data_IF_082155680538
#
_entry.id   IF_082155680538
#
_cell.length_a   1.000
_cell.length_b   1.000
_cell.length_c   1.000
_cell.angle_alpha   90.00
_cell.angle_beta   90.00
_cell.angle_gamma   90.00
#
_symmetry.space_group_name_H-M   'P 1'
#
loop_
_entity.id
_entity.type
_entity.pdbx_description
1 polymer ?
#
# COMPACT_ATOMS: atom_id res chain seq x y z
N UNK A 1 -10.19 -10.68 -3.17
CA UNK A 1 -9.37 -9.14 -3.20
C UNK A 1 -8.97 -9.52 -4.93
N UNK A 2 -9.68 -8.46 -5.28
CA UNK A 2 -9.43 -7.82 -6.71
C UNK A 2 -8.58 -7.11 -7.09
N UNK A 3 -7.24 -6.91 -7.57
CA UNK A 3 -6.20 -6.01 -7.98
C UNK A 3 -7.43 -5.37 -9.07
N UNK A 4 -6.77 -3.87 -9.19
CA UNK A 4 -6.93 -2.96 -10.50
C UNK A 4 -6.74 -3.74 -11.69
N UNK A 5 -7.38 -3.53 -12.69
CA UNK A 5 -7.33 -4.09 -13.97
C UNK A 5 -5.94 -3.24 -14.46
N UNK A 6 -5.53 -2.18 -14.36
CA UNK A 6 -4.16 -1.37 -14.73
C UNK A 6 -3.43 -1.91 -14.16
N UNK A 7 -3.32 -1.98 -13.35
CA UNK A 7 -2.02 -2.85 -12.40
C UNK A 7 -1.86 -4.54 -12.94
N UNK A 8 -2.89 -5.51 -13.00
CA UNK A 8 -2.79 -6.49 -14.07
C UNK A 8 -1.90 -6.39 -15.10
N UNK A 9 -2.49 -5.22 -15.71
CA UNK A 9 -1.99 -5.25 -17.19
C UNK A 9 -0.36 -5.20 -17.30
N UNK A 10 0.30 -4.72 -15.94
CA UNK A 10 1.70 -4.38 -15.82
C UNK A 10 2.60 -5.61 -15.40
N UNK A 11 1.28 -6.81 -14.92
CA UNK A 11 2.28 -8.32 -14.83
C UNK A 11 2.80 -8.94 -16.03
N UNK A 12 4.07 -9.02 -16.12
CA UNK A 12 4.29 -9.76 -17.03
C UNK A 12 5.25 -11.52 -16.93
N UNK A 13 5.32 -11.47 -15.54
CA UNK A 13 5.59 -12.97 -15.30
C UNK A 13 4.50 -13.68 -14.29
N UNK A 14 4.30 -14.63 -14.61
CA UNK A 14 2.88 -14.98 -13.48
C UNK A 14 3.48 -15.69 -12.44
N UNK A 15 4.84 -16.31 -12.29
CA UNK A 15 5.34 -16.68 -11.35
C UNK A 15 6.31 -15.73 -9.97
N UNK A 16 6.15 -14.19 -10.70
CA UNK A 16 6.59 -13.59 -9.65
C UNK A 16 5.79 -13.18 -9.17
N UNK A 17 6.27 -12.42 -7.53
CA UNK A 17 5.46 -12.06 -6.39
C UNK A 17 5.31 -10.64 -6.44
N UNK A 18 6.07 -10.33 -7.15
CA UNK A 18 6.17 -8.61 -7.50
C UNK A 18 6.62 -8.12 -8.90
N UNK A 19 6.38 -6.97 -9.17
CA UNK A 19 6.61 -5.99 -10.27
C UNK A 19 7.44 -4.85 -9.68
N UNK A 20 8.52 -3.91 -10.78
CA UNK A 20 8.72 -3.00 -10.86
C UNK A 20 7.73 -1.86 -11.57
N UNK A 21 7.56 -1.06 -10.94
CA UNK A 21 6.86 -0.18 -11.58
C UNK A 21 7.17 1.18 -11.73
N UNK A 22 7.91 2.06 -12.69
CA UNK A 22 8.23 3.11 -13.15
C UNK A 22 6.97 4.10 -12.79
N UNK A 23 7.86 4.79 -12.35
CA UNK A 23 6.97 6.53 -11.71
C UNK A 23 6.04 7.14 -12.99
N UNK A 24 6.60 6.94 -14.02
CA UNK A 24 5.70 7.75 -14.90
C UNK A 24 4.58 6.79 -15.52
N UNK A 25 4.52 5.37 -15.02
CA UNK A 25 3.33 4.50 -14.82
C UNK A 25 2.33 4.52 -13.63
N UNK A 26 2.70 5.45 -12.61
CA UNK A 26 1.97 5.70 -11.28
C UNK A 26 0.58 5.82 -11.32
N UNK A 27 -0.01 6.23 -12.78
CA UNK A 27 -1.57 6.18 -13.25
C UNK A 27 -1.97 4.63 -13.12
N UNK A 28 -1.56 3.77 -13.22
CA UNK A 28 -1.82 2.30 -12.74
C UNK A 28 -2.33 2.12 -11.90
N UNK A 29 -1.87 2.43 -10.60
CA UNK A 29 -2.56 3.06 -8.94
C UNK A 29 -3.57 3.37 -8.69
N UNK A 30 -4.22 4.49 -10.00
CA UNK A 30 -5.49 4.98 -9.88
C UNK A 30 -6.68 4.59 -9.30
N UNK A 31 -7.12 2.94 -9.71
CA UNK A 31 -7.85 2.36 -9.59
C UNK A 31 -7.96 1.77 -8.28
N UNK A 32 -7.10 1.46 -7.22
CA UNK A 32 -6.72 1.43 -6.06
C UNK A 32 -7.40 2.00 -5.27
N UNK A 33 -8.40 1.84 -4.09
CA UNK A 33 -9.16 2.57 -3.52
C UNK A 33 -8.44 2.98 -2.08
N UNK A 34 -7.29 2.23 -1.99
CA UNK A 34 -6.47 2.15 -0.37
C UNK A 34 -4.89 1.47 -0.99
N UNK A 35 -3.87 2.19 -0.75
CA UNK A 35 -2.72 1.33 -0.46
C UNK A 35 -2.10 0.67 0.86
N UNK A 36 -1.30 -0.27 0.67
CA UNK A 36 -0.29 -0.63 1.93
C UNK A 36 1.32 -0.56 1.59
N UNK A 37 1.89 0.53 2.50
CA UNK A 37 3.23 0.45 2.13
C UNK A 37 4.08 0.51 3.49
N UNK A 38 5.37 0.47 3.18
CA UNK A 38 6.56 0.16 4.60
C UNK A 38 7.07 1.69 4.53
N UNK A 39 6.65 2.54 5.40
CA UNK A 39 7.53 3.53 5.83
C UNK A 39 6.46 4.31 7.06
N UNK A 40 6.78 5.45 7.10
CA UNK A 40 5.68 6.23 8.15
C UNK A 40 5.55 7.49 7.64
N UNK A 41 4.74 8.53 8.55
CA UNK A 41 3.75 9.88 7.30
C UNK A 41 5.18 11.08 6.87
N UNK A 42 6.49 11.00 7.31
CA UNK A 42 6.79 11.58 6.50
C UNK A 42 7.20 11.21 4.84
N UNK A 43 7.46 9.59 4.81
CA UNK A 43 7.22 8.53 3.75
C UNK A 43 5.72 9.32 2.79
N UNK A 44 4.53 9.19 3.49
CA UNK A 44 3.78 9.42 2.74
C UNK A 44 3.37 11.16 2.54
N UNK A 45 3.91 11.93 3.13
CA UNK A 45 4.34 13.39 3.50
C UNK A 45 5.03 13.74 1.95
N UNK A 46 6.05 12.70 1.83
CA UNK A 46 7.29 12.93 0.93
C UNK A 46 6.44 12.40 -0.41
N UNK A 47 5.66 11.39 -0.76
CA UNK A 47 4.80 11.13 -1.71
C UNK A 47 3.65 12.13 -2.56
N UNK A 48 3.01 12.19 -1.50
CA UNK A 48 2.14 13.39 -2.12
C UNK A 48 2.89 14.97 -2.34
N UNK A 49 4.12 15.16 -2.37
CA UNK A 49 4.79 16.19 -2.66
C UNK A 49 5.13 15.92 -3.78
N UNK A 50 5.34 14.54 -4.55
CA UNK A 50 6.28 14.21 -5.69
C UNK A 50 5.01 14.57 -7.20
N UNK A 51 5.72 15.15 -7.79
CA UNK A 51 5.04 15.28 -9.19
C UNK A 51 4.29 14.44 -9.82
N UNK A 52 4.47 13.03 -9.72
CA UNK A 52 4.56 11.95 -10.40
C UNK A 52 3.17 11.20 -9.21
N UNK A 53 3.77 10.79 -8.20
CA UNK A 53 3.40 10.08 -7.08
C UNK A 53 1.89 10.87 -6.47
N UNK A 54 2.21 12.05 -6.35
CA UNK A 54 0.99 12.74 -5.39
C UNK A 54 -0.05 12.89 -6.35
N UNK A 55 0.24 12.43 -7.89
CA UNK A 55 -1.08 12.52 -8.48
C UNK A 55 -1.85 11.51 -8.00
N UNK A 56 -1.83 10.55 -7.55
CA UNK A 56 -2.30 8.83 -7.11
C UNK A 56 -3.58 9.17 -5.93
N UNK A 57 -4.47 9.12 -6.62
CA UNK A 57 -5.14 9.46 -5.45
C UNK A 57 -5.66 8.74 -4.51
N UNK A 58 -4.79 7.41 -4.34
CA UNK A 58 -4.44 6.87 -2.75
C UNK A 58 -3.41 7.78 -1.74
N UNK A 59 -2.85 8.17 -2.37
CA UNK A 59 -1.46 9.06 -1.89
C UNK A 59 -2.11 10.48 -1.72
N UNK A 60 -3.28 11.42 -1.91
CA UNK A 60 -4.01 12.53 -1.93
C UNK A 60 -4.54 12.37 -0.56
N UNK A 61 -5.25 11.37 -0.62
CA UNK A 61 -6.29 11.20 0.43
C UNK A 61 -5.87 10.54 1.46
N UNK A 62 -4.31 10.15 1.65
CA UNK A 62 -3.76 9.49 2.93
C UNK A 62 -4.71 8.12 2.52
N UNK A 63 -5.30 7.66 1.97
CA UNK A 63 -5.64 6.49 2.01
C UNK A 63 -4.67 4.87 1.86
N UNK A 64 -3.68 5.34 2.84
CA UNK A 64 -2.43 4.43 2.86
C UNK A 64 -2.26 3.95 4.21
N UNK A 65 -2.28 2.44 4.62
CA UNK A 65 -1.94 1.38 5.22
C UNK A 65 0.04 1.84 5.54
N UNK A 66 0.02 2.26 6.54
CA UNK A 66 1.63 2.69 6.98
C UNK A 66 2.01 1.74 7.99
N UNK A 67 2.62 0.78 7.02
CA UNK A 67 3.45 -0.08 8.37
C UNK A 67 4.95 0.16 8.65
N UNK A 68 5.25 0.43 9.79
CA UNK A 68 6.89 0.91 10.38
C UNK A 68 7.51 -0.16 9.84
N UNK A 69 9.45 0.55 9.09
CA UNK A 69 10.14 -0.25 8.67
C UNK A 69 10.41 -1.25 9.29
N UNK A 70 10.93 -2.02 9.73
CA UNK A 70 11.88 -2.58 10.80
C UNK A 70 11.52 -3.13 11.58
N UNK A 71 9.86 -2.83 12.09
CA UNK A 71 9.22 -3.10 13.22
C UNK A 71 8.61 -4.53 12.87
N UNK A 72 8.44 -5.51 13.92
CA UNK A 72 7.19 -6.64 14.18
C UNK A 72 6.21 -7.03 13.61
N UNK A 73 5.60 -5.54 12.98
CA UNK A 73 4.15 -5.65 12.04
C UNK A 73 4.56 -5.77 10.47
N UNK A 74 5.85 -5.16 10.45
CA UNK A 74 6.34 -5.28 9.13
C UNK A 74 6.78 -6.78 8.84
N UNK A 75 7.73 -7.31 9.76
CA UNK A 75 8.02 -8.60 9.18
C UNK A 75 6.35 -10.10 9.88
N UNK A 76 5.98 -9.43 10.06
CA UNK A 76 4.61 -10.26 9.90
C UNK A 76 3.85 -9.98 8.60
N UNK A 77 3.84 -9.12 7.84
CA UNK A 77 3.41 -8.84 6.63
C UNK A 77 3.55 -9.89 5.58
N UNK A 78 4.25 -11.04 5.69
CA UNK A 78 4.67 -12.40 5.14
C UNK A 78 4.15 -13.43 6.41
N UNK A 79 2.75 -13.86 6.63
CA UNK A 79 2.34 -14.22 7.63
C UNK A 79 2.42 -15.94 8.20
N UNK A 80 2.89 -15.79 9.22
CA UNK A 80 2.49 -17.54 9.87
C UNK A 80 1.35 -17.40 10.92
N UNK A 81 1.38 -18.81 11.12
CA UNK A 81 0.71 -18.77 12.46
C UNK A 81 0.42 -18.20 13.66
N UNK A 82 1.68 -17.99 13.91
CA UNK A 82 1.94 -17.36 15.35
C UNK A 82 2.22 -15.94 15.12
N UNK A 83 2.69 -14.96 14.13
CA UNK A 83 2.39 -13.94 13.36
C UNK A 83 1.26 -13.30 13.15
N UNK A 84 0.32 -13.74 12.56
CA UNK A 84 -0.96 -13.69 12.84
C UNK A 84 -2.06 -13.65 14.29
N UNK A 85 -1.73 -14.20 15.30
CA UNK A 85 -1.81 -14.18 16.35
C UNK A 85 -1.36 -13.33 16.87
N UNK A 86 -0.28 -13.02 17.02
CA UNK A 86 0.59 -11.65 17.68
C UNK A 86 0.03 -10.22 17.16
N UNK A 87 -0.29 -10.40 15.90
CA UNK A 87 -0.11 -8.76 15.18
C UNK A 87 -1.24 -8.42 14.65
N UNK A 88 -2.33 -9.73 13.99
CA UNK A 88 -3.90 -9.23 13.66
C UNK A 88 -4.38 -8.00 13.91
N UNK A 89 -4.51 -7.28 15.48
CA UNK A 89 -5.15 -6.32 15.63
C UNK A 89 -4.72 -5.39 15.15
N UNK A 90 -3.15 -4.86 14.94
CA UNK A 90 -2.82 -4.11 15.13
C UNK A 90 -2.78 -3.67 13.52
N UNK A 91 -2.20 -5.13 12.91
CA UNK A 91 -2.60 -4.79 11.18
C UNK A 91 -4.24 -4.28 10.48
N UNK A 92 -4.99 -4.56 11.10
CA UNK A 92 -6.38 -4.65 10.80
C UNK A 92 -6.90 -3.08 11.22
N UNK A 93 -6.16 -2.62 12.36
CA UNK A 93 -6.27 -0.95 12.91
C UNK A 93 -5.90 0.23 11.70
N UNK A 94 -4.27 -0.61 11.74
CA UNK A 94 -3.99 0.41 10.28
C UNK A 94 -4.40 0.08 9.35
N UNK A 95 -5.35 -0.90 8.52
CA UNK A 95 -6.04 -1.02 7.48
C UNK A 95 -7.41 -0.09 7.11
N UNK A 96 -8.16 -0.46 8.75
CA UNK A 96 -9.61 0.64 9.42
C UNK A 96 -9.23 1.72 8.56
N UNK A 97 -8.36 2.29 9.52
CA UNK A 97 -7.70 3.97 9.42
C UNK A 97 -7.27 4.58 7.76
N UNK A 98 -6.86 3.44 7.19
CA UNK A 98 -6.74 4.00 6.05
C UNK A 98 -8.16 3.91 4.89
N UNK A 99 -8.37 2.43 5.21
CA UNK A 99 -10.08 2.59 4.60
C UNK A 99 -10.96 3.68 5.09
N UNK A 100 -10.36 4.34 6.19
CA UNK A 100 -11.84 5.08 6.19
C UNK A 100 -11.39 6.54 5.87
N UNK A 101 -10.48 7.03 5.13
CA UNK A 101 -10.42 7.47 4.24
C UNK A 101 -10.72 7.64 2.95
N UNK A 102 -11.09 6.69 2.14
CA UNK A 102 -10.97 6.36 1.14
C UNK A 102 -12.39 7.60 0.32
N UNK A 103 -13.39 7.49 1.57
CA UNK A 103 -14.59 8.21 1.45
C UNK A 103 -14.77 9.27 2.01
N UNK A 104 -13.72 10.14 2.24
CA UNK A 104 -13.67 11.38 2.94
C UNK A 104 -13.21 12.85 2.26
#
# INVERSE_FOLDING_TARGET
>A
MEFPASVQEKVTDDKAFYIELSAENADALNGADMLVAYGDDNFLKTLQADPLLGKVPAFQKGAVALIGNSTPLAAAGTPSPLSIAYTIDEYLTKVAEAAGKVNE
#
